data_IF_005101009999
#
_entry.id   IF_005101009999
#
_cell.length_a   1.000
_cell.length_b   1.000
_cell.length_c   1.000
_cell.angle_alpha   90.00
_cell.angle_beta   90.00
_cell.angle_gamma   90.00
#
_symmetry.space_group_name_H-M   'P 1'
#
loop_
_entity.id
_entity.type
_entity.pdbx_description
1 polymer ?
#
# COMPACT_ATOMS: atom_id res chain seq x y z
N UNK A 1 -23.84 8.83 -15.19
CA UNK A 1 -23.04 8.14 -13.97
C UNK A 1 -22.14 9.50 -13.34
N UNK A 2 -21.73 9.64 -12.03
CA UNK A 2 -21.49 10.21 -10.64
C UNK A 2 -20.29 9.86 -10.60
N UNK A 3 -18.89 10.49 -10.97
CA UNK A 3 -18.17 10.50 -10.82
C UNK A 3 -17.79 10.88 -9.34
N UNK A 4 -17.07 10.27 -8.64
CA UNK A 4 -16.63 11.10 -6.92
C UNK A 4 -15.87 11.58 -6.96
N UNK A 5 -15.52 13.00 -6.27
CA UNK A 5 -14.57 14.11 -6.16
C UNK A 5 -12.94 12.95 -5.83
N UNK A 6 -13.54 11.96 -5.03
CA UNK A 6 -12.40 10.99 -4.09
C UNK A 6 -11.72 10.23 -5.30
N UNK A 7 -12.46 9.78 -6.77
CA UNK A 7 -11.73 9.11 -7.57
C UNK A 7 -10.99 10.19 -8.72
N UNK A 8 -11.16 11.16 -8.90
CA UNK A 8 -10.42 12.34 -9.40
C UNK A 8 -9.13 12.33 -8.51
N UNK A 9 -9.01 13.08 -7.29
CA UNK A 9 -8.05 13.19 -6.59
C UNK A 9 -6.85 11.52 -6.56
N UNK A 10 -7.41 10.69 -6.23
CA UNK A 10 -7.28 9.41 -6.30
C UNK A 10 -6.18 9.02 -7.56
N UNK A 11 -6.93 10.02 -8.67
CA UNK A 11 -5.75 10.04 -9.45
C UNK A 11 -4.59 10.94 -9.85
N UNK A 12 -5.04 11.85 -9.55
CA UNK A 12 -3.54 13.34 -8.66
C UNK A 12 -2.59 12.47 -7.82
N UNK A 13 -3.00 11.06 -6.89
CA UNK A 13 -2.05 10.79 -5.74
C UNK A 13 -1.41 10.01 -6.49
N UNK A 14 -2.14 9.32 -7.26
CA UNK A 14 -1.37 8.52 -7.87
C UNK A 14 -0.44 8.57 -8.78
N UNK A 15 -0.41 9.63 -9.65
CA UNK A 15 0.71 9.96 -10.90
C UNK A 15 1.78 10.78 -9.83
N UNK A 16 1.75 10.73 -8.75
CA UNK A 16 2.80 11.33 -8.02
C UNK A 16 3.22 10.11 -6.89
N UNK A 17 3.10 8.58 -7.38
CA UNK A 17 3.74 8.13 -6.42
C UNK A 17 4.60 6.74 -7.42
N UNK A 18 5.30 6.44 -7.63
CA UNK A 18 6.42 5.63 -8.45
C UNK A 18 5.87 4.51 -8.19
N UNK A 19 6.21 3.96 -9.55
CA UNK A 19 5.45 2.49 -10.25
C UNK A 19 4.20 2.57 -9.66
N UNK A 20 3.40 3.46 -10.17
CA UNK A 20 2.08 3.62 -10.01
C UNK A 20 0.99 2.96 -11.15
N UNK A 21 1.34 2.71 -12.31
CA UNK A 21 0.64 2.37 -13.68
C UNK A 21 -0.51 1.83 -12.79
N UNK A 22 -1.61 2.45 -12.90
CA UNK A 22 -2.81 2.70 -12.69
C UNK A 22 -4.20 1.79 -13.73
N UNK A 23 -4.12 0.63 -13.01
CA UNK A 23 -5.09 -0.43 -14.12
C UNK A 23 -6.55 -0.89 -12.84
N UNK A 24 -7.02 -1.67 -13.14
CA UNK A 24 -8.30 -2.52 -12.67
C UNK A 24 -9.05 -3.58 -13.16
N UNK A 25 -8.16 -4.56 -14.24
CA UNK A 25 -8.53 -4.87 -14.93
C UNK A 25 -8.37 -6.15 -13.88
N UNK A 26 -7.20 -7.16 -13.34
CA UNK A 26 -7.18 -8.09 -12.42
C UNK A 26 -7.20 -7.91 -11.05
N UNK A 27 -6.97 -9.28 -10.79
CA UNK A 27 -7.55 -9.03 -9.03
C UNK A 27 -6.15 -8.38 -8.63
N UNK A 28 -4.71 -8.77 -9.10
CA UNK A 28 -3.32 -8.00 -8.81
C UNK A 28 -3.53 -6.47 -8.53
N UNK A 29 -4.09 -6.16 -9.63
CA UNK A 29 -4.06 -4.87 -10.33
C UNK A 29 -5.02 -4.06 -8.98
N UNK A 30 -6.32 -4.34 -8.71
CA UNK A 30 -6.48 -4.19 -7.27
C UNK A 30 -6.22 -4.09 -6.11
N UNK A 31 -5.54 -5.70 -5.85
CA UNK A 31 -4.73 -5.40 -4.51
C UNK A 31 -3.38 -4.36 -4.82
N UNK A 32 -2.80 -4.54 -5.82
CA UNK A 32 -1.15 -3.44 -6.14
C UNK A 32 -2.44 -1.93 -5.69
N UNK A 33 -3.57 -1.59 -6.22
CA UNK A 33 -4.10 -0.15 -5.48
C UNK A 33 -4.18 0.03 -4.23
N UNK A 34 -4.84 -1.11 -3.65
CA UNK A 34 -4.88 -1.10 -2.09
C UNK A 34 -4.08 -0.84 -1.47
N UNK A 35 -2.67 -1.71 -1.64
CA UNK A 35 -1.64 -1.46 -0.63
C UNK A 35 -0.86 -0.38 -1.40
N UNK A 36 -0.88 0.05 -2.22
CA UNK A 36 -0.27 1.55 -2.44
C UNK A 36 -0.64 2.95 -1.60
N UNK A 37 -2.03 3.01 -1.80
CA UNK A 37 -2.74 3.96 -1.19
C UNK A 37 -2.71 3.52 0.49
N UNK A 38 -3.09 2.33 0.83
CA UNK A 38 -2.65 1.65 2.41
C UNK A 38 -1.49 2.37 2.87
N UNK A 39 -0.10 2.28 2.11
CA UNK A 39 0.83 2.60 2.08
C UNK A 39 1.25 4.19 2.67
N UNK A 40 0.60 4.75 1.55
CA UNK A 40 0.58 6.27 1.85
C UNK A 40 -0.52 6.83 3.19
N UNK A 41 -1.00 6.11 3.66
CA UNK A 41 -1.88 6.61 4.86
C UNK A 41 -1.54 6.03 5.56
N UNK A 42 -0.49 4.74 6.08
CA UNK A 42 0.17 4.22 7.18
C UNK A 42 1.21 5.34 7.30
N UNK A 43 1.76 6.22 6.60
CA UNK A 43 2.83 7.43 6.77
C UNK A 43 1.95 8.50 7.64
N UNK A 44 0.61 8.51 7.99
CA UNK A 44 -0.10 9.43 8.44
C UNK A 44 -0.32 10.63 7.44
N UNK A 45 -0.61 10.42 6.11
CA UNK A 45 -1.58 10.97 5.18
C UNK A 45 -2.74 10.48 4.70
N UNK A 46 -3.66 11.13 5.46
CA UNK A 46 -5.26 11.01 5.50
C UNK A 46 -6.09 11.28 4.30
N UNK A 47 -6.45 10.01 3.67
CA UNK A 47 -7.14 9.71 2.48
C UNK A 47 -8.39 9.59 2.08
N UNK A 48 -8.76 9.04 3.90
CA UNK A 48 -10.03 8.58 4.17
C UNK A 48 -11.03 7.33 3.83
N UNK A 49 -9.90 6.59 3.94
CA UNK A 49 -10.10 5.04 3.75
C UNK A 49 -9.42 4.13 4.68
N UNK A 50 -10.97 3.53 5.15
CA UNK A 50 -10.93 2.19 6.05
C UNK A 50 -10.43 1.00 5.42
N UNK A 51 -9.29 0.37 6.39
CA UNK A 51 -8.86 -0.97 5.77
C UNK A 51 -9.25 -1.72 6.37
N UNK A 52 -9.61 -3.14 6.43
CA UNK A 52 -9.46 -4.46 7.34
C UNK A 52 -8.93 -5.59 6.09
N UNK A 53 -8.50 -6.49 7.43
CA UNK A 53 -7.61 -7.42 6.66
C UNK A 53 -8.20 -8.16 5.58
N UNK A 54 -8.04 -8.31 4.54
CA UNK A 54 -8.94 -9.16 3.62
C UNK A 54 -8.13 -10.26 2.77
N UNK A 55 -7.79 -11.38 2.59
CA UNK A 55 -7.13 -12.28 2.17
C UNK A 55 -5.67 -11.83 1.67
N UNK A 56 -5.47 -11.14 1.85
CA UNK A 56 -4.12 -10.83 1.10
C UNK A 56 -3.32 -9.74 2.14
N UNK A 57 -4.03 -9.13 3.18
CA UNK A 57 -3.46 -7.83 3.72
C UNK A 57 -4.28 -6.82 3.59
N UNK A 58 -4.06 -5.71 3.71
CA UNK A 58 -5.29 -4.35 3.79
C UNK A 58 -6.02 -4.49 2.60
N UNK A 59 -7.37 -3.93 2.53
CA UNK A 59 -8.50 -3.81 1.78
C UNK A 59 -9.53 -3.17 2.62
N UNK A 60 -10.05 -1.99 0.97
CA UNK A 60 -10.99 -1.14 1.18
C UNK A 60 -11.96 -1.11 0.22
N UNK A 61 -13.23 -1.33 0.58
CA UNK A 61 -14.19 -1.77 -0.30
C UNK A 61 -14.51 -0.33 -0.88
N UNK A 62 -14.33 0.58 -0.43
CA UNK A 62 -14.86 2.14 -0.93
C UNK A 62 -13.83 2.63 -1.88
N UNK A 63 -12.08 2.28 -1.59
CA UNK A 63 -11.20 2.53 -2.29
C UNK A 63 -11.18 1.91 -3.85
N UNK A 64 -11.66 0.77 -3.56
CA UNK A 64 -11.95 -0.23 -4.86
C UNK A 64 -13.19 0.52 -5.58
N UNK A 65 -14.10 0.75 -5.10
CA UNK A 65 -14.60 1.46 -5.86
C UNK A 65 -14.29 3.05 -6.23
N UNK A 66 -13.46 3.30 -5.61
CA UNK A 66 -12.84 4.88 -6.55
C UNK A 66 -11.77 4.48 -7.46
N UNK A 67 -11.36 2.92 -7.06
CA UNK A 67 -10.56 2.76 -8.27
C UNK A 67 -11.23 2.62 -9.96
N UNK A 68 -12.59 1.74 -9.85
CA UNK A 68 -13.26 1.32 -10.90
C UNK A 68 -14.12 3.35 -11.34
N UNK A 69 -14.36 3.90 -10.82
CA UNK A 69 -14.58 5.18 -10.78
C UNK A 69 -13.05 5.76 -11.73
N UNK A 70 -12.50 5.63 -11.22
CA UNK A 70 -11.35 6.24 -12.08
C UNK A 70 -10.74 5.56 -13.03
N UNK A 71 -11.13 4.59 -12.92
CA UNK A 71 -10.48 3.88 -14.52
C UNK A 71 -11.54 4.31 -15.60
N UNK A 72 -12.48 4.77 -15.41
CA UNK A 72 -13.52 5.93 -16.45
C UNK A 72 -13.02 6.87 -16.64
N UNK A 73 -11.98 8.04 -15.98
CA UNK A 73 -11.77 9.08 -16.26
C UNK A 73 -10.09 9.11 -16.27
N UNK A 74 -9.22 7.88 -16.05
CA UNK A 74 -7.81 8.17 -16.47
C UNK A 74 -7.13 9.03 -17.08
N UNK A 75 -7.55 8.89 -18.40
CA UNK A 75 -7.53 9.72 -19.66
C UNK A 75 -7.20 10.95 -19.50
N UNK A 76 -8.28 11.39 -18.67
CA UNK A 76 -8.81 13.04 -17.94
C UNK A 76 -7.58 13.52 -16.97
N UNK A 77 -6.96 12.82 -16.25
CA UNK A 77 -5.86 12.95 -15.66
C UNK A 77 -4.89 13.58 -16.21
N UNK A 78 -4.09 14.64 -16.02
CA UNK A 78 -2.92 14.98 -16.91
C UNK A 78 -1.48 14.23 -16.36
N UNK A 79 -0.82 13.33 -17.60
CA UNK A 79 0.49 12.56 -17.90
C UNK A 79 1.02 12.82 -16.74
N UNK A 80 1.62 14.87 -16.52
CA UNK A 80 2.34 14.86 -15.08
C UNK A 80 1.85 15.48 -14.27
N UNK A 81 0.50 15.30 -13.93
CA UNK A 81 -0.24 16.09 -12.47
C UNK A 81 0.84 15.29 -11.37
N UNK A 82 0.74 15.96 -10.82
CA UNK A 82 1.22 16.45 -9.06
C UNK A 82 0.50 16.58 -8.16
N UNK A 83 -0.17 16.02 -6.98
CA UNK A 83 -0.65 16.09 -6.28
C UNK A 83 0.40 16.63 -5.70
N UNK A 84 -0.36 17.82 -5.00
CA UNK A 84 -0.02 18.96 -3.79
C UNK A 84 -0.31 19.26 -2.28
N UNK A 85 -0.35 18.59 -1.44
CA UNK A 85 -0.97 18.95 -0.01
C UNK A 85 -0.59 19.74 0.64
N UNK A 86 -2.07 21.15 0.89
CA UNK A 86 -2.07 21.90 1.22
C UNK A 86 -1.17 22.29 2.51
N UNK A 87 -1.02 21.19 3.61
CA UNK A 87 -0.51 21.38 4.69
C UNK A 87 1.03 20.64 4.19
N UNK A 88 1.68 21.18 4.84
CA UNK A 88 3.27 21.42 4.66
C UNK A 88 3.88 19.78 5.00
N UNK A 89 3.43 19.33 6.24
CA UNK A 89 3.48 18.43 7.12
C UNK A 89 2.90 16.89 6.50
N UNK A 90 1.93 17.25 5.81
CA UNK A 90 0.98 16.21 4.76
C UNK A 90 1.63 16.01 3.84
N UNK A 91 2.95 17.05 3.46
CA UNK A 91 3.45 16.83 2.10
C UNK A 91 5.10 16.44 1.95
N UNK A 92 5.13 16.62 3.30
CA UNK A 92 6.25 16.12 4.09
C UNK A 92 6.46 14.32 4.08
N UNK A 93 5.40 13.77 5.08
CA UNK A 93 4.74 12.94 5.09
C UNK A 93 4.54 11.88 4.32
N UNK A 94 3.78 12.59 2.73
CA UNK A 94 3.63 12.05 1.45
C UNK A 94 4.88 11.60 0.73
N UNK A 95 5.53 12.42 0.63
CA UNK A 95 7.09 13.02 0.40
C UNK A 95 7.84 11.52 0.99
N UNK A 96 7.59 11.09 2.29
CA UNK A 96 8.56 10.16 2.97
C UNK A 96 7.64 8.92 2.39
N UNK A 97 6.36 8.81 2.40
CA UNK A 97 5.99 7.33 1.56
C UNK A 97 6.25 7.23 0.25
N UNK A 98 6.23 7.54 -0.92
CA UNK A 98 6.71 7.72 -2.22
C UNK A 98 8.51 7.02 -2.26
N UNK A 99 9.23 7.73 -1.36
CA UNK A 99 10.49 7.19 -0.95
C UNK A 99 10.23 5.66 -0.33
N UNK A 100 9.77 5.58 0.40
CA UNK A 100 9.44 4.16 0.99
C UNK A 100 8.80 3.29 -0.23
N UNK A 101 7.79 3.75 -0.72
CA UNK A 101 7.60 2.52 -1.68
C UNK A 101 8.78 2.49 -2.96
N UNK A 102 9.30 3.76 -3.48
CA UNK A 102 10.09 3.20 -4.17
C UNK A 102 11.87 2.44 -3.72
N UNK A 103 11.85 2.22 -2.58
CA UNK A 103 12.84 1.47 -2.18
C UNK A 103 12.14 0.75 -1.86
N UNK A 104 11.26 0.23 -2.10
CA UNK A 104 10.58 -1.72 -1.57
C UNK A 104 10.20 -2.00 -3.08
N UNK A 105 9.81 -1.31 -4.28
CA UNK A 105 9.54 -1.98 -5.04
C UNK A 105 11.01 -1.23 -6.67
N UNK A 106 11.47 -2.39 -6.80
CA UNK A 106 12.39 -2.83 -8.10
C UNK A 106 11.96 -2.12 -9.44
N UNK A 107 10.62 -2.73 -9.78
CA UNK A 107 9.80 -2.86 -10.74
C UNK A 107 8.01 -2.91 -10.39
N UNK A 108 7.09 -2.24 -11.00
CA UNK A 108 5.87 -1.92 -11.09
C UNK A 108 5.32 -3.08 -10.71
N UNK A 109 5.65 -4.56 -11.33
CA UNK A 109 4.88 -5.41 -10.64
C UNK A 109 5.50 -6.57 -10.21
N UNK A 110 6.51 -5.89 -9.02
CA UNK A 110 7.21 -6.43 -7.76
C UNK A 110 5.90 -6.01 -6.96
N UNK A 111 4.72 -6.37 -6.84
CA UNK A 111 3.50 -6.43 -5.69
C UNK A 111 4.55 -7.16 -4.50
N UNK A 112 5.24 -7.82 -4.28
CA UNK A 112 5.44 -8.95 -3.10
C UNK A 112 6.08 -7.79 -2.16
N UNK A 113 6.90 -7.32 -2.20
CA UNK A 113 7.42 -6.65 -1.00
C UNK A 113 6.26 -5.57 -0.65
N UNK A 114 5.52 -4.83 -1.58
CA UNK A 114 4.80 -4.06 -1.23
C UNK A 114 3.37 -4.73 -0.17
N UNK A 115 2.98 -6.00 -0.89
CA UNK A 115 2.16 -6.56 0.06
C UNK A 115 2.56 -7.01 1.26
N UNK A 116 3.99 -7.44 1.35
CA UNK A 116 4.51 -7.76 2.92
C UNK A 116 4.07 -6.20 3.92
N UNK A 117 5.25 -5.25 3.50
CA UNK A 117 4.82 -4.42 3.90
C UNK A 117 3.83 -3.67 4.54
N UNK A 118 2.46 -4.09 3.42
CA UNK A 118 1.07 -3.45 3.93
C UNK A 118 0.04 -4.00 4.81
N UNK A 119 0.95 -5.85 4.85
CA UNK A 119 0.33 -6.64 5.53
C UNK A 119 1.08 -6.65 7.07
N UNK A 120 2.07 -6.59 7.11
CA UNK A 120 3.19 -6.33 8.33
C UNK A 120 2.32 -5.12 9.29
N UNK A 121 2.53 -3.88 8.81
CA UNK A 121 1.54 -2.54 8.84
C UNK A 121 0.67 -2.94 9.88
N UNK A 122 -0.30 -3.74 8.96
CA UNK A 122 -1.91 -3.11 9.31
C UNK A 122 -2.03 -4.07 10.68
N UNK A 123 -1.34 -5.68 11.16
CA UNK A 123 -1.48 -6.87 11.51
C UNK A 123 -0.58 -5.67 13.18
N UNK A 124 0.28 -5.32 12.59
CA UNK A 124 0.98 -4.13 13.81
C UNK A 124 0.17 -3.77 14.44
N UNK A 125 -0.56 -2.70 13.59
CA UNK A 125 -1.87 -1.94 14.14
C UNK A 125 -2.76 -2.30 14.55
N UNK A 126 -3.39 -3.38 14.76
CA UNK A 126 -4.59 -3.91 14.32
C UNK A 126 -4.73 -4.82 15.09
N UNK A 127 -3.87 -5.96 15.92
CA UNK A 127 -3.95 -6.94 16.90
C UNK A 127 -2.56 -6.67 17.34
N UNK A 128 -2.45 -7.56 18.46
CA UNK A 128 -1.62 -7.79 19.45
C UNK A 128 -0.82 -8.95 19.57
N UNK A 129 -0.38 -9.38 18.36
CA UNK A 129 0.14 -10.72 18.03
C UNK A 129 1.53 -10.17 18.37
N UNK A 130 2.39 -11.37 18.67
CA UNK A 130 3.74 -11.14 18.26
C UNK A 130 4.47 -11.00 17.17
N UNK A 131 5.31 -10.43 17.03
CA UNK A 131 6.32 -10.74 16.10
C UNK A 131 6.25 -11.86 14.78
N UNK A 132 7.00 -13.08 15.71
CA UNK A 132 6.74 -14.38 14.68
C UNK A 132 5.49 -14.51 14.36
N UNK A 133 4.26 -14.55 15.17
CA UNK A 133 2.92 -15.05 15.05
C UNK A 133 2.62 -13.80 13.58
N UNK A 134 3.07 -12.82 13.67
CA UNK A 134 2.46 -11.29 12.50
C UNK A 134 3.19 -12.19 11.20
N UNK A 135 4.43 -12.29 11.25
CA UNK A 135 5.34 -12.99 10.62
C UNK A 135 4.52 -14.30 9.32
N UNK A 136 4.52 -15.24 10.57
CA UNK A 136 4.12 -16.36 10.43
C UNK A 136 1.82 -16.45 9.60
N UNK A 137 1.36 -15.62 9.83
CA UNK A 137 0.34 -15.11 9.77
C UNK A 137 0.21 -14.41 8.28
N UNK A 138 1.12 -14.15 7.75
CA UNK A 138 1.76 -13.01 6.51
C UNK A 138 2.15 -13.96 5.37
N UNK A 139 3.09 -14.73 5.96
CA UNK A 139 3.67 -16.25 5.35
C UNK A 139 2.24 -17.21 4.71
N UNK A 140 1.73 -17.53 5.80
CA UNK A 140 0.63 -18.65 5.53
C UNK A 140 -0.68 -18.01 4.42
N UNK A 141 -0.68 -16.61 4.34
CA UNK A 141 -1.37 -16.11 3.16
C UNK A 141 -0.75 -15.73 1.87
N UNK A 142 0.77 -15.92 1.71
CA UNK A 142 1.19 -15.99 0.76
C UNK A 142 2.13 -16.84 -0.08
N UNK A 143 2.22 -17.92 1.10
CA UNK A 143 2.68 -19.13 0.38
C UNK A 143 1.51 -19.94 -0.59
N UNK A 144 0.24 -19.81 -0.94
CA UNK A 144 -0.64 -20.32 -2.00
C UNK A 144 0.03 -19.93 -3.27
N UNK A 145 0.90 -18.92 -3.25
CA UNK A 145 1.14 -18.36 -4.89
C UNK A 145 2.55 -19.08 -5.81
N UNK A 146 3.23 -20.40 -4.92
CA UNK A 146 4.12 -20.92 -5.68
C UNK A 146 5.68 -20.29 -5.35
N UNK A 147 5.35 -19.53 -4.27
CA UNK A 147 6.65 -18.69 -3.23
C UNK A 147 6.99 -19.46 -2.68
N UNK A 148 8.52 -19.41 -2.32
CA UNK A 148 9.48 -20.55 -1.63
C UNK A 148 9.47 -20.15 -0.11
N UNK A 149 8.99 -20.65 0.76
CA UNK A 149 8.72 -20.18 2.19
C UNK A 149 9.97 -19.59 2.73
N UNK A 150 10.92 -20.02 2.95
CA UNK A 150 12.62 -19.49 3.19
C UNK A 150 12.87 -17.53 2.69
N UNK A 151 12.53 -17.82 1.24
CA UNK A 151 12.31 -16.72 0.67
C UNK A 151 11.52 -15.81 1.41
N UNK A 152 10.42 -15.76 1.38
CA UNK A 152 8.99 -15.04 2.33
C UNK A 152 9.53 -14.78 3.94
N UNK A 153 10.03 -15.68 3.99
CA UNK A 153 10.37 -15.53 5.58
C UNK A 153 11.75 -14.50 5.68
N UNK A 154 12.97 -14.61 5.24
CA UNK A 154 13.47 -13.42 5.21
C UNK A 154 13.09 -12.10 4.34
N UNK A 155 12.00 -12.37 3.49
CA UNK A 155 11.70 -10.75 3.19
C UNK A 155 10.71 -10.18 3.99
N UNK A 156 10.18 -11.01 4.63
CA UNK A 156 9.21 -10.51 5.93
C UNK A 156 9.75 -9.85 7.26
N UNK A 157 10.91 -10.52 6.96
CA UNK A 157 12.23 -9.76 8.37
C UNK A 157 12.89 -8.94 7.81
N UNK A 158 13.34 -8.46 6.56
CA UNK A 158 14.20 -7.71 5.77
C UNK A 158 12.87 -6.08 5.97
N UNK A 159 11.79 -6.28 5.33
CA UNK A 159 10.49 -5.64 5.26
C UNK A 159 10.17 -5.25 6.75
N UNK A 160 10.47 -5.80 7.99
CA UNK A 160 10.24 -5.77 8.92
C UNK A 160 11.27 -4.53 9.67
N UNK A 161 12.29 -4.46 9.79
CA UNK A 161 13.48 -4.28 9.69
C UNK A 161 13.70 -2.65 8.89
N UNK A 162 12.57 -1.90 7.75
CA UNK A 162 12.55 -1.01 6.75
C UNK A 162 11.36 -0.71 7.50
N UNK A 163 10.59 -0.97 7.96
CA UNK A 163 9.58 -0.66 8.51
C UNK A 163 9.61 0.53 9.62
N UNK A 164 10.23 -0.58 10.80
CA UNK A 164 11.22 0.14 12.05
C UNK A 164 12.09 1.15 11.55
N UNK A 165 12.64 1.23 11.02
CA UNK A 165 13.64 2.51 10.13
C UNK A 165 12.65 3.42 10.01
N UNK A 166 11.30 3.68 9.24
CA UNK A 166 11.01 4.75 9.01
C UNK A 166 9.70 5.06 10.33
N UNK A 167 9.86 4.27 11.58
CA UNK A 167 9.04 4.70 12.86
C UNK A 167 7.47 4.41 12.62
N UNK A 168 7.14 3.08 11.70
CA UNK A 168 6.08 2.75 11.64
C UNK A 168 5.79 1.98 12.14
N UNK A 169 6.38 1.12 12.56
CA UNK A 169 6.43 -0.36 13.39
C UNK A 169 7.67 0.02 15.35
N UNK A 170 7.20 -1.02 15.83
CA UNK A 170 8.16 -1.03 16.99
C UNK A 170 9.24 -2.18 16.78
N UNK A 171 10.66 -1.81 17.29
CA UNK A 171 11.59 -2.88 16.64
C UNK A 171 11.31 -4.23 17.07
N UNK A 172 10.77 -4.39 18.49
CA UNK A 172 10.60 -5.83 19.19
C UNK A 172 9.11 -5.42 19.68
N UNK A 173 8.72 -6.69 19.72
CA UNK A 173 7.19 -7.05 20.23
C UNK A 173 6.86 -8.06 20.62
N UNK A 174 7.04 -8.25 22.08
CA UNK A 174 6.98 -9.43 22.09
C UNK A 174 5.21 -9.82 22.45
#
# INVERSE_FOLDING_TARGET
MIISPSAVNLGYILRSIPHSSFKMDTFNDRLRLQKLVYMVEAFGVYLGYDYSWYLRGPYCTSLARAGFELEQIASEIPPHAKAEFMYSETQKKFKRATRFIRSIMDDPDDITRLEIASSLHLLVVTTNMAKPDIISRVISKMSGLDIDRDFLSRSCEDMWRKLCKEDLIPDERK
#
